data_IF_087177940086
#
_entry.id   IF_087177940086
#
_cell.length_a   1.000
_cell.length_b   1.000
_cell.length_c   1.000
_cell.angle_alpha   90.00
_cell.angle_beta   90.00
_cell.angle_gamma   90.00
#
_symmetry.space_group_name_H-M   'P 1'
#
loop_
_entity.id
_entity.type
_entity.pdbx_description
1 polymer ?
#
# COMPACT_ATOMS: atom_id res chain seq x y z
N UNK A 1 71.35 -24.47 8.38
CA UNK A 1 70.85 -23.14 8.14
C UNK A 1 69.57 -23.70 7.68
N UNK A 2 68.52 -22.52 7.38
CA UNK A 2 67.42 -22.55 6.66
C UNK A 2 66.31 -23.92 6.93
N UNK A 3 65.06 -23.89 7.47
CA UNK A 3 64.08 -22.60 7.75
C UNK A 3 62.45 -23.34 6.86
N UNK A 4 61.91 -24.17 8.02
CA UNK A 4 60.67 -24.35 7.43
C UNK A 4 59.32 -23.25 7.43
N UNK A 5 58.59 -23.32 6.66
CA UNK A 5 57.71 -22.53 6.44
C UNK A 5 56.03 -23.47 6.39
N UNK A 6 55.46 -23.88 7.39
CA UNK A 6 54.25 -24.15 7.37
C UNK A 6 53.37 -22.75 6.91
N UNK A 7 52.55 -23.10 5.91
CA UNK A 7 51.13 -22.16 5.80
C UNK A 7 50.08 -22.92 6.51
N UNK A 8 49.51 -21.73 6.88
CA UNK A 8 48.53 -22.09 7.48
C UNK A 8 47.42 -21.64 6.55
N UNK A 9 46.54 -22.36 6.19
CA UNK A 9 45.36 -22.41 5.44
C UNK A 9 44.06 -21.70 6.50
N UNK A 10 43.80 -20.24 6.68
CA UNK A 10 42.78 -19.78 6.98
C UNK A 10 41.14 -20.04 6.48
N UNK A 11 40.67 -20.98 6.48
CA UNK A 11 38.64 -20.86 5.94
C UNK A 11 38.09 -19.70 6.90
N UNK A 12 38.13 -18.88 6.21
CA UNK A 12 36.70 -17.81 6.45
C UNK A 12 35.40 -18.59 6.29
N UNK A 13 34.60 -19.03 7.28
CA UNK A 13 33.55 -19.14 6.96
C UNK A 13 32.61 -18.44 7.24
N UNK A 14 32.60 -17.32 6.66
CA UNK A 14 31.79 -16.64 6.02
C UNK A 14 29.78 -16.85 6.39
N UNK A 15 29.68 -17.09 7.85
CA UNK A 15 27.99 -17.19 8.16
C UNK A 15 27.18 -16.00 7.67
N UNK A 16 26.17 -16.68 6.68
CA UNK A 16 25.34 -15.61 5.85
C UNK A 16 24.31 -15.84 7.07
N UNK A 17 24.74 -14.92 7.83
CA UNK A 17 23.07 -14.95 8.96
C UNK A 17 21.75 -14.31 7.54
N UNK A 18 21.25 -15.59 7.46
CA UNK A 18 20.02 -15.38 6.58
C UNK A 18 19.13 -14.82 7.71
N UNK A 19 18.47 -13.35 7.86
CA UNK A 19 17.53 -13.45 8.20
C UNK A 19 16.00 -13.76 7.84
N UNK A 20 15.77 -14.76 8.72
CA UNK A 20 15.00 -15.49 8.57
C UNK A 20 13.68 -14.39 8.97
N UNK A 21 12.83 -14.05 8.18
CA UNK A 21 11.94 -13.13 8.23
C UNK A 21 11.18 -13.63 9.54
N UNK A 22 11.33 -13.38 10.76
CA UNK A 22 10.22 -13.38 11.84
C UNK A 22 9.24 -12.91 11.46
N UNK A 23 7.80 -13.23 11.08
CA UNK A 23 6.63 -12.79 11.08
C UNK A 23 6.44 -12.14 12.20
N UNK A 24 6.71 -10.43 11.76
CA UNK A 24 6.43 -9.32 13.21
C UNK A 24 5.01 -9.87 13.70
N UNK A 25 5.10 -9.95 14.89
CA UNK A 25 3.83 -10.19 15.07
C UNK A 25 2.83 -9.10 15.63
N UNK A 26 3.23 -7.77 15.28
CA UNK A 26 2.33 -6.20 14.82
C UNK A 26 1.22 -6.12 15.92
N UNK A 27 1.27 -6.42 17.28
CA UNK A 27 0.41 -6.52 18.67
C UNK A 27 -0.13 -5.39 18.22
N UNK A 28 -1.24 -5.02 18.90
CA UNK A 28 -2.10 -3.93 18.65
C UNK A 28 -3.44 -4.33 19.65
N UNK A 29 -3.88 -3.60 20.85
CA UNK A 29 -4.55 -3.31 21.62
C UNK A 29 -5.61 -1.74 21.82
N UNK A 30 -6.29 -2.38 20.82
CA UNK A 30 -7.55 -1.55 20.45
C UNK A 30 -8.60 -2.47 20.23
N UNK A 31 -9.79 -2.03 20.88
CA UNK A 31 -11.29 -2.11 20.30
C UNK A 31 -11.54 -2.20 18.97
N UNK A 32 -11.96 -0.42 18.86
CA UNK A 32 -11.81 0.07 17.57
C UNK A 32 -10.92 1.00 17.04
N UNK A 33 -9.98 0.75 15.67
CA UNK A 33 -9.19 1.14 14.79
C UNK A 33 -9.12 2.95 15.16
N UNK A 34 -10.31 3.28 15.18
CA UNK A 34 -10.41 5.00 14.93
C UNK A 34 -10.48 5.52 16.40
N UNK A 35 -9.88 4.59 17.41
CA UNK A 35 -9.71 4.95 18.51
C UNK A 35 -7.79 5.19 18.74
N UNK A 36 -7.15 4.91 17.59
CA UNK A 36 -5.86 4.87 17.39
C UNK A 36 -5.59 6.37 17.31
N UNK A 37 -3.81 6.50 18.34
CA UNK A 37 -3.78 7.67 17.69
C UNK A 37 -2.30 7.38 17.10
N UNK A 38 -2.05 8.35 16.59
CA UNK A 38 -1.47 8.73 15.14
C UNK A 38 0.20 7.87 15.34
N UNK A 39 0.46 7.95 16.76
CA UNK A 39 2.02 7.48 16.97
C UNK A 39 2.05 5.81 16.96
N UNK A 40 0.79 5.37 17.36
CA UNK A 40 0.31 3.86 17.07
C UNK A 40 -0.14 3.46 15.97
N UNK A 41 -0.50 4.32 14.96
CA UNK A 41 -0.96 4.02 13.71
C UNK A 41 0.54 3.77 13.17
N UNK A 42 1.72 4.82 13.44
CA UNK A 42 2.56 5.00 12.64
C UNK A 42 3.69 3.55 13.21
N UNK A 43 3.34 3.22 15.05
CA UNK A 43 4.35 1.95 14.70
C UNK A 43 3.62 1.01 13.91
N UNK A 44 2.22 0.63 14.25
CA UNK A 44 1.68 -0.43 13.44
C UNK A 44 2.10 -0.71 11.87
N UNK A 45 2.09 0.67 11.12
CA UNK A 45 2.69 0.44 9.89
C UNK A 45 4.30 0.10 9.41
N UNK A 46 5.01 0.98 10.17
CA UNK A 46 6.51 0.82 10.37
C UNK A 46 6.80 -0.94 10.72
N UNK A 47 5.84 -1.61 11.51
CA UNK A 47 6.34 -3.34 12.43
C UNK A 47 5.46 -4.23 11.03
N UNK A 48 4.42 -3.65 10.20
CA UNK A 48 3.99 -4.14 9.11
C UNK A 48 4.52 -3.84 7.73
N UNK A 49 4.52 -2.70 7.23
CA UNK A 49 5.01 -2.61 6.28
C UNK A 49 6.04 -3.65 5.04
N UNK A 50 7.11 -4.08 5.22
CA UNK A 50 7.31 -5.01 4.90
C UNK A 50 6.63 -6.40 4.33
N UNK A 51 6.11 -6.86 5.38
CA UNK A 51 5.06 -7.98 5.72
C UNK A 51 3.82 -7.75 4.33
N UNK A 52 3.54 -6.87 4.26
CA UNK A 52 2.43 -6.31 3.43
C UNK A 52 3.27 -6.51 1.89
N UNK A 53 4.50 -6.15 1.53
CA UNK A 53 4.94 -6.67 0.61
C UNK A 53 5.00 -7.57 -0.21
N UNK A 54 5.69 -8.25 0.72
CA UNK A 54 6.20 -10.08 0.85
C UNK A 54 4.67 -10.53 -0.01
N UNK A 55 3.67 -10.31 0.98
CA UNK A 55 2.50 -10.78 0.79
C UNK A 55 1.64 -10.53 -0.68
N UNK A 56 2.22 -9.44 -1.05
CA UNK A 56 1.03 -8.71 -2.15
C UNK A 56 1.95 -9.24 -3.59
N UNK A 57 3.07 -9.31 -3.01
CA UNK A 57 4.61 -9.80 -3.88
C UNK A 57 4.15 -11.62 -4.60
N UNK A 58 3.53 -12.19 -3.59
CA UNK A 58 3.40 -13.61 -4.01
C UNK A 58 2.55 -13.89 -5.36
N UNK A 59 1.91 -13.08 -5.97
CA UNK A 59 1.37 -13.34 -7.17
C UNK A 59 2.48 -12.63 -8.44
N UNK A 60 1.68 -11.99 -9.13
CA UNK A 60 1.99 -11.82 -10.63
C UNK A 60 2.06 -10.45 -10.92
N UNK A 61 0.75 -10.02 -10.63
CA UNK A 61 0.53 -8.18 -10.42
C UNK A 61 1.79 -6.94 -10.63
N UNK A 62 2.19 -6.74 -11.29
CA UNK A 62 3.27 -5.67 -11.70
C UNK A 62 3.13 -4.45 -10.61
N UNK A 63 1.86 -3.87 -10.65
CA UNK A 63 2.08 -2.92 -9.46
C UNK A 63 1.95 -3.34 -7.87
N UNK A 64 1.57 -4.35 -7.96
CA UNK A 64 2.11 -5.41 -6.13
C UNK A 64 3.57 -4.70 -5.65
N UNK A 65 4.50 -5.57 -7.17
CA UNK A 65 5.70 -5.31 -7.41
C UNK A 65 6.75 -4.23 -6.98
N UNK A 66 6.28 -3.02 -7.40
CA UNK A 66 6.52 -1.54 -7.62
C UNK A 66 5.79 -0.28 -7.04
N UNK A 67 4.80 -0.73 -6.46
CA UNK A 67 3.72 0.77 -5.92
C UNK A 67 4.87 1.38 -4.93
N UNK A 68 5.21 0.78 -4.12
CA UNK A 68 6.59 1.64 -2.78
C UNK A 68 7.75 2.59 -3.38
N UNK A 69 7.73 2.07 -4.89
CA UNK A 69 9.14 3.25 -5.26
C UNK A 69 8.03 4.41 -5.76
N UNK A 70 6.67 4.69 -5.68
CA UNK A 70 6.10 5.72 -6.19
C UNK A 70 5.84 6.56 -4.91
N UNK A 71 5.13 7.82 -5.26
CA UNK A 71 5.15 8.98 -4.43
C UNK A 71 4.20 8.86 -3.13
N UNK A 72 4.23 9.08 -1.90
CA UNK A 72 3.52 8.43 -1.03
C UNK A 72 2.57 9.80 -1.15
N UNK A 73 1.12 9.61 -0.43
CA UNK A 73 0.36 10.47 -0.85
C UNK A 73 0.06 11.27 0.81
N UNK A 74 0.47 10.41 1.86
CA UNK A 74 0.16 10.64 2.96
C UNK A 74 1.28 10.54 4.13
N UNK A 75 1.49 11.65 5.20
CA UNK A 75 2.13 11.14 6.17
C UNK A 75 2.07 10.15 7.15
N UNK A 76 1.35 9.27 7.23
CA UNK A 76 1.07 8.03 8.07
C UNK A 76 -0.34 7.47 7.25
N UNK A 77 -0.86 5.78 7.76
CA UNK A 77 -2.01 5.83 6.98
C UNK A 77 -2.92 6.35 7.99
N UNK A 78 -4.32 6.35 7.65
CA UNK A 78 -5.25 6.54 7.97
C UNK A 78 -6.52 5.90 8.04
N UNK A 79 -7.97 5.65 9.25
CA UNK A 79 -9.13 4.87 8.63
C UNK A 79 -10.49 5.64 7.95
N UNK A 80 -9.93 5.95 6.67
CA UNK A 80 -10.82 6.50 5.62
C UNK A 80 -12.06 6.25 6.22
N UNK A 81 -12.63 4.98 6.25
CA UNK A 81 -13.68 4.67 6.58
C UNK A 81 -14.35 3.59 5.54
N UNK A 82 -14.52 4.50 4.44
CA UNK A 82 -15.02 4.59 3.08
C UNK A 82 -14.98 2.59 2.36
N UNK A 83 -13.66 2.31 3.50
CA UNK A 83 -12.85 0.64 3.02
C UNK A 83 -13.24 0.18 4.47
N UNK A 84 -14.04 0.14 5.15
CA UNK A 84 -14.30 -0.19 6.22
C UNK A 84 -13.34 0.23 7.69
N UNK A 85 -13.12 -0.50 8.74
CA UNK A 85 -12.18 0.18 10.07
C UNK A 85 -10.46 -0.06 9.47
N UNK A 86 -9.95 0.12 8.28
CA UNK A 86 -8.94 -0.68 7.58
C UNK A 86 -8.10 1.12 7.52
N UNK A 87 -6.39 1.07 8.03
CA UNK A 87 -5.94 1.70 7.71
C UNK A 87 -5.30 1.92 6.87
N UNK A 88 -5.52 3.15 5.59
CA UNK A 88 -5.41 3.03 4.31
C UNK A 88 -3.94 4.02 4.51
N UNK A 89 -3.03 3.54 3.33
CA UNK A 89 -1.43 4.13 2.80
C UNK A 89 -1.76 4.60 1.11
N UNK A 90 -1.91 5.25 1.04
CA UNK A 90 -2.40 5.40 -0.80
C UNK A 90 -0.54 6.13 -1.54
N UNK A 91 -0.54 5.56 -2.50
CA UNK A 91 0.74 5.62 -3.11
C UNK A 91 0.44 5.95 -5.10
N UNK A 92 1.00 7.00 -5.11
CA UNK A 92 0.59 7.49 -6.44
C UNK A 92 2.12 7.57 -7.57
N UNK A 93 1.68 7.13 -8.63
CA UNK A 93 3.06 6.57 -9.58
C UNK A 93 3.10 8.00 -10.64
N UNK A 94 4.11 8.14 -10.92
CA UNK A 94 4.65 9.89 -11.12
C UNK A 94 4.14 9.94 -12.21
N UNK A 95 3.14 9.51 -12.55
CA UNK A 95 2.12 10.43 -13.76
C UNK A 95 1.11 10.96 -13.38
N UNK A 96 0.53 10.13 -11.94
CA UNK A 96 -0.46 10.57 -11.30
C UNK A 96 0.33 11.29 -10.17
N UNK A 97 1.49 11.64 -9.75
CA UNK A 97 1.44 12.39 -8.04
C UNK A 97 1.58 13.90 -8.35
N UNK A 98 1.95 14.33 -9.39
CA UNK A 98 1.73 15.83 -9.70
C UNK A 98 0.27 16.72 -9.57
N UNK A 99 -0.89 15.74 -10.28
CA UNK A 99 -1.99 15.90 -10.05
C UNK A 99 -2.81 15.71 -9.10
N UNK A 100 -1.93 14.87 -8.20
CA UNK A 100 -3.34 13.67 -7.05
C UNK A 100 -2.75 14.51 -5.80
N UNK A 101 -1.13 15.41 -5.49
CA UNK A 101 -1.06 15.74 -5.03
C UNK A 101 -1.53 17.56 -4.40
N UNK A 102 -2.31 17.57 -5.68
CA UNK A 102 -2.86 19.21 -5.60
C UNK A 102 -3.96 19.38 -3.97
N UNK A 103 -4.48 18.20 -3.97
CA UNK A 103 -5.82 17.48 -3.41
C UNK A 103 -6.92 18.15 -3.88
N UNK A 104 -7.00 19.07 -4.75
CA UNK A 104 -7.97 19.59 -5.55
C UNK A 104 -9.92 19.46 -5.48
N UNK A 105 -10.47 20.11 -4.55
CA UNK A 105 -11.77 19.77 -4.60
C UNK A 105 -12.90 19.94 -5.57
N UNK A 106 -12.47 20.19 -6.88
CA UNK A 106 -13.16 20.25 -8.18
C UNK A 106 -12.33 20.67 -9.25
N UNK A 107 -12.78 19.95 -10.28
CA UNK A 107 -12.16 20.13 -11.83
C UNK A 107 -10.93 19.35 -12.50
N UNK A 108 -10.66 18.19 -11.18
CA UNK A 108 -9.90 17.48 -11.53
C UNK A 108 -9.79 16.61 -12.71
N UNK A 109 -8.87 16.44 -13.49
CA UNK A 109 -8.86 15.27 -14.22
C UNK A 109 -7.02 14.78 -14.53
N UNK A 110 -7.13 13.31 -14.35
CA UNK A 110 -6.24 12.73 -13.80
C UNK A 110 -5.39 12.25 -15.23
N UNK A 111 -4.16 12.21 -15.44
CA UNK A 111 -3.43 12.00 -16.96
C UNK A 111 -3.44 10.64 -17.31
N UNK A 112 -4.14 10.15 -18.51
CA UNK A 112 -3.82 8.64 -18.86
C UNK A 112 -2.60 8.04 -18.50
N UNK A 113 -3.10 6.72 -17.81
CA UNK A 113 -1.92 6.22 -17.01
C UNK A 113 -1.44 6.42 -15.78
N UNK A 114 -2.32 7.15 -15.28
CA UNK A 114 -2.33 7.51 -13.87
C UNK A 114 -2.85 6.23 -13.34
N UNK A 115 -1.84 5.96 -11.97
CA UNK A 115 -2.48 4.60 -10.96
C UNK A 115 -2.18 5.17 -9.82
N UNK A 116 -2.80 4.45 -9.24
CA UNK A 116 -3.00 4.80 -7.50
C UNK A 116 -2.72 3.79 -6.70
N UNK A 117 -1.89 3.26 -5.94
CA UNK A 117 -2.30 2.10 -5.39
C UNK A 117 -2.38 2.33 -3.61
N UNK A 118 -3.42 1.98 -2.85
CA UNK A 118 -3.74 2.20 -1.93
C UNK A 118 -3.58 0.77 -1.09
N UNK A 119 -2.66 0.58 -0.41
CA UNK A 119 -2.43 -0.41 0.80
C UNK A 119 -3.04 -0.51 1.92
N UNK A 120 -3.18 -1.37 2.49
CA UNK A 120 -4.56 -1.50 3.63
C UNK A 120 -3.86 -2.61 4.90
N UNK A 121 -3.92 -2.06 5.99
CA UNK A 121 -3.88 -2.91 7.35
C UNK A 121 -5.23 -3.27 8.16
N UNK A 122 -5.53 -3.92 8.37
CA UNK A 122 -6.48 -4.66 8.89
C UNK A 122 -6.76 -4.83 10.37
N UNK A 123 -7.24 -4.58 11.11
CA UNK A 123 -6.91 -4.82 12.75
C UNK A 123 -7.61 -5.29 13.08
N UNK A 124 -6.74 -6.90 13.72
CA UNK A 124 -7.74 -7.67 14.22
C UNK A 124 -7.77 -7.88 15.45
N UNK A 125 -9.51 -7.62 15.99
CA UNK A 125 -9.97 -7.74 17.17
C UNK A 125 -9.64 -9.15 18.09
N UNK A 126 -10.02 -9.93 17.50
CA UNK A 126 -9.83 -11.86 17.90
C UNK A 126 -8.68 -12.15 18.24
N UNK A 127 -7.38 -11.69 17.52
CA UNK A 127 -5.96 -11.74 17.49
C UNK A 127 -5.16 -10.87 18.14
N UNK A 128 -5.40 -9.59 18.46
CA UNK A 128 -5.11 -8.25 18.99
C UNK A 128 -3.89 -7.86 18.15
N UNK A 129 -4.14 -7.94 17.05
CA UNK A 129 -2.86 -7.44 15.86
C UNK A 129 -3.54 -6.39 14.78
N UNK A 130 -2.17 -6.10 13.96
CA UNK A 130 -2.33 -6.11 12.79
C UNK A 130 -2.07 -6.78 11.65
N UNK A 131 -2.79 -6.90 10.35
CA UNK A 131 -2.73 -8.05 9.80
C UNK A 131 -2.46 -7.24 8.41
N UNK A 132 -2.19 -7.60 7.23
CA UNK A 132 -1.95 -7.66 5.57
C UNK A 132 -3.38 -7.12 5.37
N UNK A 133 -4.47 -6.12 4.68
CA UNK A 133 -5.23 -6.16 4.23
C UNK A 133 -4.95 -6.45 2.58
N UNK A 134 -6.14 -6.31 2.34
CA UNK A 134 -5.74 -5.98 0.30
C UNK A 134 -5.26 -4.99 -0.12
N UNK A 135 -3.99 -4.65 -1.53
CA UNK A 135 -4.17 -3.69 -2.23
C UNK A 135 -5.04 -2.93 -3.04
N UNK A 136 -5.58 -2.13 -3.17
CA UNK A 136 -6.63 -1.69 -4.09
C UNK A 136 -5.81 -0.37 -5.11
N UNK A 137 -6.16 -0.99 -6.32
CA UNK A 137 -5.74 -0.27 -7.59
C UNK A 137 -6.89 0.38 -8.10
N UNK A 138 -6.47 1.68 -8.64
CA UNK A 138 -6.92 2.14 -9.72
C UNK A 138 -6.53 2.69 -10.42
N UNK A 139 -6.18 2.55 -11.94
CA UNK A 139 -5.96 2.87 -13.56
C UNK A 139 -6.37 3.71 -14.65
N UNK A 140 -6.20 5.30 -14.35
CA UNK A 140 -6.81 6.10 -15.20
C UNK A 140 -6.70 5.11 -16.99
N UNK A 141 -7.63 5.06 -17.37
CA UNK A 141 -7.50 4.83 -19.30
C UNK A 141 -7.69 5.83 -20.07
N UNK A 142 -7.50 5.31 -21.28
CA UNK A 142 -7.93 6.47 -22.25
C UNK A 142 -9.38 6.70 -22.12
N UNK A 143 -9.69 8.22 -22.97
CA UNK A 143 -11.61 7.94 -22.76
C UNK A 143 -11.89 7.24 -23.52
N UNK A 144 -13.16 6.78 -22.69
CA UNK A 144 -14.14 5.88 -23.38
C UNK A 144 -13.89 4.29 -23.85
N UNK A 145 -12.71 3.89 -23.11
CA UNK A 145 -12.36 2.94 -22.26
C UNK A 145 -13.12 2.03 -21.34
N UNK A 146 -13.41 2.61 -20.31
CA UNK A 146 -14.25 2.31 -19.42
C UNK A 146 -15.60 3.40 -19.20
N UNK A 147 -16.23 3.81 -20.09
CA UNK A 147 -16.73 4.65 -19.91
C UNK A 147 -18.40 4.76 -18.71
N UNK A 148 -18.35 3.53 -18.15
CA UNK A 148 -19.17 3.44 -17.31
C UNK A 148 -18.81 3.78 -16.02
N UNK A 149 -17.20 3.68 -15.69
CA UNK A 149 -16.81 3.75 -14.83
C UNK A 149 -15.54 4.96 -14.64
N UNK A 150 -15.84 6.40 -15.93
CA UNK A 150 -15.23 7.45 -16.00
C UNK A 150 -13.33 6.95 -16.33
N UNK A 151 -13.85 5.74 -17.23
CA UNK A 151 -12.15 5.46 -17.31
C UNK A 151 -11.11 5.05 -16.60
N UNK A 152 -12.13 4.87 -15.05
CA UNK A 152 -11.08 4.07 -14.05
C UNK A 152 -11.39 2.25 -14.66
N UNK A 153 -10.13 1.86 -14.14
CA UNK A 153 -10.22 0.24 -14.23
C UNK A 153 -9.52 0.14 -12.50
N UNK A 154 -10.41 -0.32 -12.00
CA UNK A 154 -10.30 -1.32 -10.18
C UNK A 154 -9.51 -2.33 -10.26
N UNK A 155 -8.81 -2.63 -9.44
CA UNK A 155 -8.39 -4.34 -9.31
C UNK A 155 -7.78 -4.32 -7.34
N UNK A 156 -7.79 -5.54 -7.53
CA UNK A 156 -7.66 -5.04 -5.85
C UNK A 156 -6.65 -6.78 -5.77
N UNK A 157 -5.22 -6.26 -5.26
CA UNK A 157 -4.52 -7.69 -4.59
C UNK A 157 -5.13 -8.55 -3.54
N UNK A 158 -5.02 -9.61 -3.10
CA UNK A 158 -5.31 -10.53 -2.20
C UNK A 158 -4.19 -10.18 -0.99
N UNK A 159 -3.89 -10.26 0.45
CA UNK A 159 -2.91 -10.73 0.96
C UNK A 159 -1.84 -11.91 0.37
N UNK A 160 -2.76 -12.50 -0.56
CA UNK A 160 -1.79 -13.93 -0.63
C UNK A 160 -1.36 -13.85 -1.84
N UNK A 161 -1.36 -12.25 -2.70
CA UNK A 161 -1.10 -12.31 -4.15
C UNK A 161 -1.98 -12.59 -4.81
N UNK A 162 -2.80 -13.08 -4.85
CA UNK A 162 -4.08 -13.27 -5.94
C UNK A 162 -5.15 -12.13 -5.97
N UNK A 163 -5.19 -12.03 -7.65
CA UNK A 163 -6.45 -11.10 -8.13
C UNK A 163 -7.87 -11.33 -7.80
N UNK A 164 -8.50 -10.42 -7.07
CA UNK A 164 -9.74 -10.74 -6.56
C UNK A 164 -10.68 -10.54 -7.60
N UNK A 165 -11.84 -11.32 -7.80
CA UNK A 165 -12.74 -11.26 -8.70
C UNK A 165 -13.92 -10.35 -8.19
N UNK A 166 -14.08 -9.04 -8.75
CA UNK A 166 -15.53 -8.60 -8.18
C UNK A 166 -16.09 -7.91 -9.97
N UNK A 167 -17.14 -6.95 -9.83
CA UNK A 167 -18.08 -6.47 -10.60
C UNK A 167 -17.16 -4.95 -10.56
N UNK A 168 -16.86 -4.39 -11.14
CA UNK A 168 -15.80 -3.18 -11.38
C UNK A 168 -17.12 -2.10 -10.53
N UNK A 169 -18.33 -2.00 -11.06
CA UNK A 169 -19.18 -1.27 -10.31
C UNK A 169 -19.36 -1.29 -8.39
N UNK A 170 -18.99 -2.27 -8.25
CA UNK A 170 -18.67 -2.28 -6.45
C UNK A 170 -17.37 -1.26 -6.12
N UNK A 171 -16.57 -0.62 -6.97
CA UNK A 171 -15.70 0.10 -6.54
C UNK A 171 -16.30 1.53 -6.78
N UNK A 172 -16.79 1.46 -8.06
CA UNK A 172 -17.09 3.19 -9.11
C UNK A 172 -17.95 3.47 -8.08
N UNK A 173 -18.96 2.33 -7.97
CA UNK A 173 -20.65 3.31 -7.56
C UNK A 173 -20.21 4.05 -6.30
N UNK A 174 -18.96 3.26 -5.26
CA UNK A 174 -18.93 4.25 -4.08
C UNK A 174 -17.70 5.35 -4.45
N UNK A 175 -17.19 5.24 -5.14
CA UNK A 175 -16.20 6.38 -5.77
C UNK A 175 -16.82 7.14 -6.70
N UNK A 176 -17.79 7.16 -7.13
CA UNK A 176 -18.99 8.47 -7.80
C UNK A 176 -19.36 9.51 -6.44
N UNK A 177 -19.00 9.43 -5.82
CA UNK A 177 -19.26 10.37 -4.47
C UNK A 177 -18.20 11.48 -4.28
N UNK A 178 -16.77 10.84 -5.06
CA UNK A 178 -15.96 12.02 -5.39
C UNK A 178 -15.73 12.47 -7.05
N UNK A 179 -16.68 12.42 -7.52
CA UNK A 179 -16.91 12.14 -9.15
C UNK A 179 -16.16 14.05 -9.70
N UNK A 180 -16.44 14.84 -8.62
CA UNK A 180 -15.83 16.54 -9.17
C UNK A 180 -14.41 16.38 -8.95
N UNK A 181 -13.40 15.36 -8.14
CA UNK A 181 -12.28 14.83 -8.42
C UNK A 181 -11.93 13.96 -9.09
N UNK A 182 -12.68 13.27 -9.99
CA UNK A 182 -12.00 12.41 -10.91
C UNK A 182 -12.02 11.23 -10.36
N UNK A 183 -13.22 10.77 -9.32
CA UNK A 183 -13.19 9.73 -8.24
C UNK A 183 -11.91 9.47 -7.38
N UNK A 184 -11.16 10.28 -7.01
CA UNK A 184 -9.44 10.15 -6.48
C UNK A 184 -9.54 9.69 -5.02
N UNK A 185 -11.11 10.14 -4.24
CA UNK A 185 -11.10 9.67 -2.95
C UNK A 185 -9.85 10.23 -2.20
N UNK A 186 -9.37 11.41 -2.16
CA UNK A 186 -7.83 11.14 -1.27
C UNK A 186 -8.19 10.75 0.04
N UNK A 187 -6.84 10.71 1.02
CA UNK A 187 -6.33 10.73 1.85
C UNK A 187 -6.96 11.52 2.85
N UNK A 188 -7.19 11.46 4.40
CA UNK A 188 -8.26 12.31 5.22
C UNK A 188 -7.23 13.51 5.12
N UNK A 189 -7.70 14.71 5.26
CA UNK A 189 -6.84 15.81 5.42
C UNK A 189 -5.78 16.31 6.50
N UNK A 190 -5.75 15.35 7.25
CA UNK A 190 -4.98 16.04 8.83
C UNK A 190 -3.70 14.74 8.25
N UNK A 191 -3.66 14.26 7.11
CA UNK A 191 -2.36 13.38 7.10
C UNK A 191 -2.23 13.35 5.58
N UNK A 192 -2.54 14.05 4.79
CA UNK A 192 -1.95 14.37 3.22
C UNK A 192 -0.37 15.25 3.67
N UNK A 193 0.34 14.98 2.41
CA UNK A 193 1.46 15.56 2.94
C UNK A 193 1.35 16.85 2.36
N UNK A 194 1.87 17.35 2.75
CA UNK A 194 1.65 19.32 2.76
C UNK A 194 2.61 19.36 1.77
N UNK A 195 2.51 20.08 0.29
CA UNK A 195 3.62 20.50 -0.49
C UNK A 195 4.12 21.78 -0.23
#
# INVERSE_FOLDING_TARGET
MKRQLFAAATLAASLMMGQTAVASDCKVDVEDPFDLEAAAISEIYDCIKAEMVENYTKGDNEVAATYRDWTVTSTRPAVAGAHGNRLLQTFANDVAAEQYLKFADEGVVMPVGSVLAKESITISKKKKKAKTGPLFIMTKGEAGSAPEAADWVYSVVQPNGKMMKFKQSFCHDCHVSWEAQDMLAYPLEEVRVSN
#
